data_IF_427894680443
#
_entry.id   IF_427894680443
#
_cell.length_a   1.000
_cell.length_b   1.000
_cell.length_c   1.000
_cell.angle_alpha   90.00
_cell.angle_beta   90.00
_cell.angle_gamma   90.00
#
_symmetry.space_group_name_H-M   'P 1'
#
loop_
_entity.id
_entity.type
_entity.pdbx_description
1 polymer ?
#
# COMPACT_ATOMS: atom_id res chain seq x y z
N UNK A 1 6.10 -5.26 15.45
CA UNK A 1 4.59 -6.36 14.91
C UNK A 1 5.23 -7.17 13.71
N UNK A 2 5.14 -7.00 12.46
CA UNK A 2 5.27 -7.37 11.10
C UNK A 2 6.54 -8.88 11.46
N UNK A 3 7.48 -8.39 11.64
CA UNK A 3 8.25 -9.26 11.76
C UNK A 3 8.17 -10.62 13.06
N UNK A 4 7.32 -10.10 14.19
CA UNK A 4 6.59 -11.20 15.01
C UNK A 4 5.66 -12.07 14.33
N UNK A 5 4.86 -11.33 13.46
CA UNK A 5 3.49 -12.11 12.54
C UNK A 5 4.17 -13.01 11.65
N UNK A 6 5.08 -12.37 10.83
CA UNK A 6 5.74 -13.28 9.87
C UNK A 6 5.24 -13.96 8.96
N UNK A 7 4.17 -12.86 7.97
CA UNK A 7 3.68 -13.31 7.43
C UNK A 7 4.06 -14.25 5.88
N UNK A 8 3.51 -14.47 5.57
CA UNK A 8 4.17 -15.42 3.99
C UNK A 8 3.40 -15.01 3.11
N UNK A 9 2.44 -14.26 2.99
CA UNK A 9 1.52 -13.69 2.33
C UNK A 9 1.53 -12.02 3.01
N UNK A 10 1.44 -10.91 1.96
CA UNK A 10 1.12 -9.58 2.20
C UNK A 10 0.01 -9.34 1.21
N UNK A 11 -1.34 -8.78 1.71
CA UNK A 11 -2.40 -8.91 0.72
C UNK A 11 -2.45 -7.28 1.09
N UNK A 12 -3.25 -6.42 -0.35
CA UNK A 12 -3.57 -5.12 -0.27
C UNK A 12 -4.13 -5.17 -1.53
N UNK A 13 -4.55 -3.46 -1.81
CA UNK A 13 -5.90 -2.52 -2.96
C UNK A 13 -4.87 -1.60 -3.31
N UNK A 14 -4.10 -2.04 -5.06
CA UNK A 14 -3.21 -1.18 -5.29
C UNK A 14 -2.20 -0.89 -4.00
N UNK A 15 -1.85 -2.36 -4.06
CA UNK A 15 -0.57 -2.58 -2.92
C UNK A 15 0.83 -2.28 -3.76
N UNK A 16 1.22 -2.64 -4.99
CA UNK A 16 2.70 -2.55 -5.64
C UNK A 16 2.63 -1.21 -5.91
N UNK A 17 1.96 -0.33 -6.63
CA UNK A 17 1.41 0.86 -7.42
C UNK A 17 1.72 2.32 -6.28
N UNK A 18 0.83 1.63 -4.99
CA UNK A 18 0.89 2.75 -4.28
C UNK A 18 0.89 2.59 -3.09
N UNK A 19 0.56 1.97 -2.58
CA UNK A 19 0.24 1.26 -0.83
C UNK A 19 2.27 1.20 -0.23
N UNK A 20 2.89 -0.07 -1.04
CA UNK A 20 3.95 -0.23 -0.44
C UNK A 20 4.80 1.00 -1.38
N UNK A 21 4.91 1.21 -2.21
CA UNK A 21 5.47 2.26 -2.69
C UNK A 21 5.30 3.65 -1.81
N UNK A 22 4.32 3.98 -1.51
CA UNK A 22 4.46 4.79 -0.67
C UNK A 22 5.24 5.19 0.95
N UNK A 23 4.71 3.49 1.36
CA UNK A 23 5.58 3.54 2.97
C UNK A 23 6.98 3.32 2.44
N UNK A 24 7.34 2.49 1.66
CA UNK A 24 8.65 2.36 1.24
C UNK A 24 9.63 4.18 0.82
N UNK A 25 8.75 5.07 0.55
CA UNK A 25 9.67 6.29 0.12
C UNK A 25 9.58 6.70 1.31
N UNK A 26 8.53 6.79 2.18
CA UNK A 26 8.65 8.02 3.48
C UNK A 26 9.41 7.08 4.35
N UNK A 27 9.20 5.49 4.21
CA UNK A 27 10.72 5.16 5.14
C UNK A 27 11.81 5.33 4.86
N UNK A 28 12.83 5.74 3.52
CA UNK A 28 13.65 6.39 3.01
C UNK A 28 14.20 7.86 3.50
N UNK A 29 12.83 8.62 3.43
CA UNK A 29 12.82 9.70 3.89
C UNK A 29 12.96 10.02 4.74
N UNK A 30 12.59 9.42 5.89
CA UNK A 30 12.69 9.91 6.97
C UNK A 30 13.78 8.86 7.60
N UNK A 31 14.57 8.32 6.94
CA UNK A 31 15.54 7.51 7.08
C UNK A 31 15.40 6.56 8.20
N UNK A 32 14.19 6.01 8.30
CA UNK A 32 13.93 4.68 9.44
C UNK A 32 14.84 3.86 8.98
N UNK A 33 15.57 3.49 10.46
CA UNK A 33 15.91 1.93 9.87
C UNK A 33 15.37 0.70 10.09
N UNK A 34 15.82 -0.39 9.64
CA UNK A 34 15.42 -1.80 9.19
C UNK A 34 14.61 -1.94 8.77
N UNK A 35 14.20 -1.40 7.54
CA UNK A 35 13.19 -1.37 6.57
C UNK A 35 13.15 -2.46 6.01
N UNK A 36 14.46 -3.47 5.94
CA UNK A 36 14.29 -4.51 5.13
C UNK A 36 13.76 -5.77 5.87
N UNK A 37 13.05 -5.40 7.45
CA UNK A 37 11.91 -5.98 7.70
C UNK A 37 11.09 -5.90 6.63
N UNK A 38 10.70 -5.18 5.86
CA UNK A 38 9.58 -5.43 4.93
C UNK A 38 9.11 -6.94 4.18
N UNK A 39 10.73 -7.48 3.77
CA UNK A 39 10.75 -9.01 3.56
C UNK A 39 11.36 -9.99 4.42
N UNK A 40 12.09 -10.67 4.23
CA UNK A 40 12.01 -11.72 5.03
C UNK A 40 13.82 -12.00 5.20
N UNK A 41 14.87 -11.18 4.00
CA UNK A 41 16.25 -10.92 3.45
C UNK A 41 16.76 -9.94 3.89
N UNK A 42 17.35 -9.99 4.87
CA UNK A 42 18.45 -8.61 5.16
C UNK A 42 19.02 -8.25 4.34
N UNK A 43 18.51 -7.00 3.92
CA UNK A 43 19.02 -5.72 2.73
C UNK A 43 20.27 -4.88 3.42
N UNK A 44 21.37 -5.16 2.65
CA UNK A 44 22.51 -4.14 3.11
C UNK A 44 22.72 -2.91 2.11
N UNK A 45 21.92 -3.43 1.08
CA UNK A 45 21.85 -2.41 -0.71
C UNK A 45 20.95 -1.31 0.40
N UNK A 46 21.64 0.17 -1.23
CA UNK A 46 21.48 1.60 -0.63
C UNK A 46 19.94 1.41 -1.75
N UNK A 47 18.92 0.61 -1.20
CA UNK A 47 17.73 0.80 -2.08
C UNK A 47 16.99 2.02 -2.16
N UNK A 48 17.08 2.82 -1.32
CA UNK A 48 16.88 4.61 -1.36
C UNK A 48 17.29 5.40 -2.23
N UNK A 49 18.49 5.26 -2.65
CA UNK A 49 19.03 5.92 -3.67
C UNK A 49 18.90 5.32 -5.02
N UNK A 50 17.94 4.08 -4.78
CA UNK A 50 17.57 3.54 -6.50
C UNK A 50 16.21 3.85 -6.11
N UNK A 51 15.35 4.40 -5.37
CA UNK A 51 14.03 5.07 -5.19
C UNK A 51 13.89 6.54 -5.45
N UNK A 52 14.55 6.98 -5.04
CA UNK A 52 15.26 8.25 -5.77
C UNK A 52 15.46 8.62 -6.79
N UNK A 53 16.22 8.19 -7.68
CA UNK A 53 16.36 7.69 -9.20
C UNK A 53 15.01 7.23 -9.97
N UNK A 54 14.42 6.42 -9.39
CA UNK A 54 13.47 5.98 -9.96
C UNK A 54 12.47 7.29 -10.75
N UNK A 55 12.16 7.89 -9.44
CA UNK A 55 11.31 9.43 -9.81
C UNK A 55 11.97 10.24 -10.38
N UNK A 56 12.88 10.60 -10.51
CA UNK A 56 13.84 11.36 -11.21
C UNK A 56 14.33 11.51 -13.13
N UNK A 57 13.57 10.55 -13.71
CA UNK A 57 13.78 10.09 -15.14
C UNK A 57 13.06 8.95 -15.39
N UNK A 58 11.89 8.90 -15.80
CA UNK A 58 11.16 8.41 -17.10
C UNK A 58 11.36 6.76 -17.34
N UNK A 59 12.03 6.29 -15.74
CA UNK A 59 11.69 4.59 -15.31
C UNK A 59 10.39 4.11 -15.22
N UNK A 60 9.51 3.38 -16.14
CA UNK A 60 8.47 2.82 -15.97
C UNK A 60 7.58 2.32 -15.14
N UNK A 61 6.43 1.90 -14.49
CA UNK A 61 5.52 1.99 -13.25
C UNK A 61 5.95 0.45 -12.87
N UNK A 62 7.26 -0.30 -13.92
CA UNK A 62 7.37 -1.91 -13.65
C UNK A 62 8.50 -1.54 -12.98
N UNK A 63 9.59 -0.32 -13.20
CA UNK A 63 10.93 -0.30 -12.07
C UNK A 63 10.58 0.23 -10.43
N UNK A 64 9.05 0.36 -10.23
CA UNK A 64 8.99 1.27 -8.87
C UNK A 64 8.60 -0.53 -8.08
N UNK A 65 7.62 -1.12 -9.01
CA UNK A 65 7.19 -2.15 -8.65
C UNK A 65 8.24 -3.70 -8.11
N UNK A 66 9.13 -3.63 -9.40
CA UNK A 66 10.30 -4.08 -9.17
C UNK A 66 10.99 -3.96 -7.67
N UNK A 67 11.49 -2.67 -7.39
CA UNK A 67 11.94 -1.77 -5.60
C UNK A 67 10.79 -2.50 -4.93
N UNK A 68 9.79 -2.21 -5.23
CA UNK A 68 9.00 -3.12 -4.24
C UNK A 68 9.01 -4.66 -3.82
N UNK A 69 8.57 -5.58 -4.73
CA UNK A 69 9.05 -6.87 -5.01
C UNK A 69 10.48 -7.34 -4.44
N UNK A 70 11.48 -6.76 -4.49
CA UNK A 70 12.98 -6.56 -3.93
C UNK A 70 12.94 -6.36 -2.55
N UNK A 71 12.11 -4.98 -2.32
CA UNK A 71 11.97 -4.98 -0.71
C UNK A 71 11.17 -5.91 0.00
N UNK A 72 10.12 -6.61 -0.15
CA UNK A 72 9.51 -7.69 0.10
C UNK A 72 9.70 -8.72 -0.12
N UNK A 73 11.39 -9.41 -0.47
CA UNK A 73 11.96 -10.60 -0.98
C UNK A 73 11.73 -11.57 0.00
N UNK A 74 11.32 -12.67 -0.26
CA UNK A 74 11.15 -13.79 0.60
C UNK A 74 9.58 -14.17 1.84
N UNK A 75 8.49 -12.69 0.52
CA UNK A 75 7.57 -12.80 1.12
C UNK A 75 6.42 -12.84 -0.23
N UNK A 76 5.54 -13.29 -0.22
CA UNK A 76 4.38 -12.92 -1.40
C UNK A 76 3.67 -11.57 -1.74
N UNK A 77 3.57 -10.71 -2.78
CA UNK A 77 3.24 -10.01 -2.33
C UNK A 77 1.27 -10.40 -3.24
N UNK A 78 -0.16 -9.84 -2.68
CA UNK A 78 -1.24 -9.78 -3.32
C UNK A 78 -2.00 -8.70 -3.46
N UNK A 79 -1.64 -8.22 -4.85
CA UNK A 79 -2.25 -7.43 -5.38
C UNK A 79 -3.68 -7.07 -5.31
N UNK A 80 -5.10 -7.11 -4.63
CA UNK A 80 -6.32 -7.51 -5.08
C UNK A 80 -6.89 -6.85 -6.11
N UNK A 81 -6.26 -5.04 -6.32
CA UNK A 81 -6.82 -4.27 -7.77
C UNK A 81 -6.05 -5.72 -8.87
N UNK A 82 -4.61 -5.70 -9.24
CA UNK A 82 -4.55 -6.49 -10.41
C UNK A 82 -5.40 -7.57 -10.53
N UNK A 83 -5.29 -8.16 -9.45
CA UNK A 83 -6.00 -9.51 -9.48
C UNK A 83 -7.57 -9.90 -9.69
N UNK A 84 -8.10 -8.45 -9.06
CA UNK A 84 -9.65 -8.08 -9.88
C UNK A 84 -9.41 -7.52 -11.82
N UNK A 85 -9.08 -7.40 -11.84
CA UNK A 85 -8.95 -6.61 -13.35
C UNK A 85 -8.78 -8.59 -14.13
N UNK A 86 -7.66 -8.86 -14.00
CA UNK A 86 -7.89 -10.20 -14.50
C UNK A 86 -9.15 -11.37 -14.22
N UNK A 87 -9.07 -11.34 -13.20
CA UNK A 87 -10.50 -11.99 -13.32
C UNK A 87 -11.70 -11.80 -13.04
N UNK A 88 -11.91 -10.50 -13.11
CA UNK A 88 -13.52 -9.67 -12.88
C UNK A 88 -13.73 -9.22 -13.95
N UNK A 89 -13.53 -9.86 -15.58
CA UNK A 89 -13.73 -9.03 -16.95
C UNK A 89 -15.30 -7.81 -17.25
N UNK A 90 -15.83 -8.48 -15.93
CA UNK A 90 -16.89 -7.58 -16.65
C UNK A 90 -17.38 -6.10 -15.29
N UNK A 91 -16.45 -5.95 -14.49
CA UNK A 91 -16.20 -5.01 -13.62
C UNK A 91 -15.65 -3.69 -14.36
N UNK A 92 -16.43 -2.20 -14.35
CA UNK A 92 -16.01 -1.40 -14.89
C UNK A 92 -15.25 -0.57 -14.47
N UNK A 93 -15.28 -0.38 -12.99
CA UNK A 93 -14.24 0.44 -11.57
C UNK A 93 -14.18 -0.79 -10.97
N UNK A 94 -12.80 -0.52 -10.77
CA UNK A 94 -11.85 -1.81 -9.93
C UNK A 94 -11.57 -0.79 -8.40
N UNK A 95 -12.36 -0.07 -8.23
CA UNK A 95 -11.87 0.86 -7.13
C UNK A 95 -12.32 -0.05 -5.60
N UNK A 96 -11.65 0.25 -4.89
CA UNK A 96 -12.38 -0.80 -2.96
C UNK A 96 -13.29 -0.75 -3.10
N UNK A 97 -14.28 0.46 -3.11
CA UNK A 97 -15.38 0.76 -2.91
C UNK A 97 -16.36 0.39 -3.58
N UNK A 98 -16.24 -0.20 -5.34
CA UNK A 98 -16.89 -0.64 -6.07
C UNK A 98 -16.84 -1.48 -5.62
N UNK A 99 -15.54 -2.74 -5.35
CA UNK A 99 -15.79 -3.90 -5.32
C UNK A 99 -16.23 -4.56 -4.33
N UNK A 100 -16.01 -3.77 -3.12
CA UNK A 100 -17.04 -3.68 -1.86
C UNK A 100 -18.35 -3.98 -2.00
N UNK A 101 -18.86 -3.37 -3.12
CA UNK A 101 -20.16 -3.41 -3.46
C UNK A 101 -20.97 -4.63 -4.55
N UNK A 102 -20.15 -4.64 -5.22
CA UNK A 102 -20.01 -5.95 -6.56
C UNK A 102 -19.47 -7.40 -6.35
N UNK A 103 -18.93 -7.37 -5.49
CA UNK A 103 -18.14 -8.85 -5.28
C UNK A 103 -18.66 -8.82 -3.38
N UNK A 104 -18.39 -8.19 -2.69
CA UNK A 104 -18.65 -8.40 -1.08
C UNK A 104 -19.92 -8.28 -1.02
N UNK A 105 -21.10 -7.76 -1.84
CA UNK A 105 -22.30 -7.50 -1.28
C UNK A 105 -22.73 -6.34 -0.14
N UNK A 106 -21.83 -5.62 0.19
CA UNK A 106 -21.72 -4.65 1.30
C UNK A 106 -21.83 -3.20 0.68
N UNK A 107 -22.41 -2.47 1.61
CA UNK A 107 -22.31 -0.94 1.13
C UNK A 107 -21.20 -0.17 0.83
N UNK A 108 -21.32 1.08 -0.05
CA UNK A 108 -19.86 1.36 -0.14
C UNK A 108 -19.25 1.98 0.75
N UNK A 109 -17.57 1.81 0.51
CA UNK A 109 -16.66 2.05 1.28
C UNK A 109 -16.78 4.04 1.34
N UNK A 110 -17.02 4.57 1.83
CA UNK A 110 -17.01 5.91 2.50
C UNK A 110 -15.27 6.55 2.48
N UNK A 111 -14.90 6.75 1.56
CA UNK A 111 -13.65 7.13 1.98
C UNK A 111 -13.16 8.53 2.02
N UNK A 112 -12.10 9.08 3.21
CA UNK A 112 -12.17 10.35 3.56
C UNK A 112 -11.42 11.13 2.40
N UNK A 113 -12.06 12.06 1.87
CA UNK A 113 -10.84 12.92 1.11
C UNK A 113 -9.84 13.83 1.90
N UNK A 114 -9.29 13.48 1.33
CA UNK A 114 -7.32 14.78 1.86
C UNK A 114 -7.96 15.50 2.58
N UNK A 115 -8.66 16.26 2.01
CA UNK A 115 -8.71 17.80 2.00
C UNK A 115 -9.42 18.04 3.89
N UNK A 116 -10.44 16.84 4.12
CA UNK A 116 -10.75 16.65 5.47
C UNK A 116 -10.12 16.26 6.57
N UNK A 117 -8.91 15.51 6.18
CA UNK A 117 -8.02 14.58 7.08
C UNK A 117 -7.68 15.67 8.37
N UNK A 118 -7.26 16.91 8.21
CA UNK A 118 -6.74 17.90 8.94
C UNK A 118 -8.00 18.00 9.80
N UNK A 119 -9.35 18.36 9.84
CA UNK A 119 -10.41 18.42 10.88
C UNK A 119 -10.54 17.53 11.47
N UNK A 120 -10.05 16.02 11.33
CA UNK A 120 -10.39 14.94 11.97
C UNK A 120 -9.71 14.71 13.45
N UNK A 121 -8.63 15.61 12.75
CA UNK A 121 -7.16 15.77 14.01
C UNK A 121 -7.83 16.54 15.14
N UNK A 122 -8.97 17.29 15.02
CA UNK A 122 -9.41 18.51 15.65
C UNK A 122 -9.73 17.47 17.50
N UNK A 123 -10.37 16.47 17.87
CA UNK A 123 -10.37 15.97 18.94
C UNK A 123 -9.95 14.13 18.93
N UNK A 124 -10.12 13.80 19.77
CA UNK A 124 -9.86 12.61 20.12
C UNK A 124 -11.03 11.78 19.97
N UNK A 125 -11.97 11.77 19.87
CA UNK A 125 -13.36 10.75 19.13
C UNK A 125 -13.34 11.44 17.99
N UNK A 126 -13.28 12.13 17.18
CA UNK A 126 -13.06 12.27 15.70
C UNK A 126 -12.21 11.61 15.37
N UNK A 127 -10.88 11.74 15.88
CA UNK A 127 -10.08 10.75 14.99
C UNK A 127 -9.79 9.01 15.91
N UNK A 128 -10.57 8.67 16.41
CA UNK A 128 -10.95 7.25 16.69
C UNK A 128 -11.73 6.77 16.15
N UNK A 129 -13.10 7.82 15.13
CA UNK A 129 -13.84 7.57 14.31
C UNK A 129 -13.45 7.12 13.04
N UNK A 130 -12.58 7.67 13.13
CA UNK A 130 -11.75 7.76 11.50
C UNK A 130 -11.25 6.27 11.09
N UNK A 131 -10.01 6.32 12.94
CA UNK A 131 -9.69 4.89 12.63
C UNK A 131 -10.30 3.58 12.96
N UNK A 132 -11.27 3.72 13.69
CA UNK A 132 -12.79 2.62 13.70
C UNK A 132 -13.74 2.12 12.71
N UNK A 133 -14.23 3.20 12.11
CA UNK A 133 -15.10 3.38 11.09
C UNK A 133 -14.50 2.98 9.53
N UNK A 134 -13.53 2.62 9.28
CA UNK A 134 -12.73 2.42 8.11
C UNK A 134 -13.74 3.41 7.11
N UNK A 135 -13.36 4.86 7.20
CA UNK A 135 -13.22 5.90 6.68
C UNK A 135 -11.99 6.11 6.21
N UNK A 136 -11.16 5.28 5.66
CA UNK A 136 -9.83 5.94 5.07
C UNK A 136 -10.05 5.16 3.53
#
# INVERSE_FOLDING_TARGET
KLVQLDPDVIIGHELLDVELQTVLRRTFDLRLSNWSRLGRLVQKRDLASQFSKATAGHSSLSWAANIVAEAAAGRLLCDTYLNAKDLLPKEKDYSISALSVSVLEKEPLVLTESEKIEELYGSADSLLKFITERVW
#
